data_IF_566612014738
#
_entry.id   IF_566612014738
#
_cell.length_a   1.000
_cell.length_b   1.000
_cell.length_c   1.000
_cell.angle_alpha   90.00
_cell.angle_beta   90.00
_cell.angle_gamma   90.00
#
_symmetry.space_group_name_H-M   'P 1'
#
loop_
_entity.id
_entity.type
_entity.pdbx_description
1 polymer ?
#
# COMPACT_ATOMS: atom_id res chain seq x y z
N UNK A 1 -49.96 -26.01 12.32
CA UNK A 1 -49.33 -26.87 11.90
C UNK A 1 -49.87 -27.04 10.16
N UNK A 2 -48.87 -26.04 9.64
CA UNK A 2 -49.17 -25.96 7.93
C UNK A 2 -48.47 -26.87 7.20
N UNK A 3 -48.41 -28.42 6.50
CA UNK A 3 -47.43 -28.67 5.41
C UNK A 3 -47.73 -28.24 4.35
N UNK A 4 -46.21 -27.26 4.52
CA UNK A 4 -45.88 -26.92 2.77
C UNK A 4 -45.13 -28.00 2.09
N UNK A 5 -46.23 -28.50 0.62
CA UNK A 5 -45.64 -29.27 -0.45
C UNK A 5 -44.33 -28.87 -0.81
N UNK A 6 -43.53 -29.61 -0.96
CA UNK A 6 -41.95 -29.75 -1.72
C UNK A 6 -42.15 -29.54 -3.67
N UNK A 7 -41.13 -28.47 -3.54
CA UNK A 7 -41.21 -28.23 -5.37
C UNK A 7 -40.19 -29.53 -6.01
N UNK A 8 -40.75 -28.93 -6.78
CA UNK A 8 -39.89 -29.92 -8.14
C UNK A 8 -38.77 -29.35 -8.46
N UNK A 9 -37.71 -30.05 -8.87
CA UNK A 9 -36.49 -29.53 -8.99
C UNK A 9 -36.29 -29.57 -10.85
N UNK A 10 -35.94 -28.63 -10.93
CA UNK A 10 -35.55 -28.39 -12.45
C UNK A 10 -34.42 -29.29 -13.36
N UNK A 11 -34.41 -30.26 -14.21
CA UNK A 11 -33.48 -31.45 -14.98
C UNK A 11 -32.39 -30.31 -14.93
N UNK A 12 -31.30 -30.85 -14.85
CA UNK A 12 -29.62 -30.60 -15.70
C UNK A 12 -29.48 -30.64 -16.88
N UNK A 13 -29.12 -30.23 -17.73
CA UNK A 13 -29.28 -29.96 -19.40
C UNK A 13 -27.32 -30.61 -19.53
N UNK A 14 -27.31 -31.90 -19.83
CA UNK A 14 -25.83 -32.04 -20.39
C UNK A 14 -25.65 -31.87 -21.55
N UNK A 15 -24.57 -30.35 -21.68
CA UNK A 15 -24.01 -30.10 -23.07
C UNK A 15 -22.86 -30.99 -23.26
N UNK A 16 -23.27 -31.40 -24.32
CA UNK A 16 -22.16 -31.96 -25.71
C UNK A 16 -20.78 -31.49 -25.64
N UNK A 17 -20.11 -32.57 -25.98
CA UNK A 17 -18.40 -32.01 -26.08
C UNK A 17 -17.77 -31.55 -27.24
N UNK A 18 -17.38 -30.32 -27.67
CA UNK A 18 -17.13 -29.74 -28.75
C UNK A 18 -15.80 -30.47 -29.06
N UNK A 19 -15.98 -30.60 -30.43
CA UNK A 19 -14.33 -31.26 -31.35
C UNK A 19 -13.65 -30.06 -31.15
N UNK A 20 -12.37 -30.65 -31.09
CA UNK A 20 -11.38 -29.65 -32.14
C UNK A 20 -10.08 -28.65 -31.70
N UNK A 21 -9.09 -29.20 -31.23
CA UNK A 21 -7.55 -28.85 -30.98
C UNK A 21 -7.10 -28.30 -32.53
N UNK A 22 -7.18 -27.27 -32.57
CA UNK A 22 -6.02 -26.74 -33.95
C UNK A 22 -4.45 -26.64 -32.77
N UNK A 23 -3.89 -26.99 -33.07
CA UNK A 23 -2.37 -26.64 -32.55
C UNK A 23 -1.97 -26.70 -34.05
N UNK A 24 -1.16 -25.27 -34.55
CA UNK A 24 -0.42 -24.78 -35.46
C UNK A 24 0.18 -24.16 -34.96
N UNK A 25 1.67 -24.88 -34.37
CA UNK A 25 2.83 -24.20 -34.34
C UNK A 25 3.12 -23.58 -35.54
N UNK A 26 3.09 -22.45 -35.42
CA UNK A 26 3.94 -21.68 -36.93
C UNK A 26 4.95 -20.72 -36.36
N UNK A 27 6.01 -21.30 -35.99
CA UNK A 27 7.55 -20.51 -35.37
C UNK A 27 7.72 -19.44 -37.24
N UNK A 28 7.79 -18.44 -36.90
CA UNK A 28 8.05 -17.48 -37.73
C UNK A 28 9.67 -17.08 -37.41
N UNK A 29 10.51 -17.35 -38.16
CA UNK A 29 11.60 -17.08 -37.82
C UNK A 29 12.00 -15.51 -38.10
N UNK A 30 12.81 -15.22 -37.73
CA UNK A 30 13.67 -13.65 -38.07
C UNK A 30 13.70 -13.75 -39.18
N UNK A 31 13.08 -12.18 -39.92
CA UNK A 31 13.64 -11.65 -41.28
C UNK A 31 13.97 -10.03 -41.04
N UNK A 32 15.14 -9.76 -40.38
CA UNK A 32 15.48 -8.33 -40.46
C UNK A 32 16.01 -7.82 -41.67
N UNK A 33 15.55 -6.98 -42.43
CA UNK A 33 15.53 -6.22 -43.72
C UNK A 33 15.03 -4.86 -43.88
N UNK A 34 15.59 -3.77 -43.60
CA UNK A 34 15.18 -2.36 -44.27
C UNK A 34 15.24 -1.60 -43.19
N UNK A 35 16.44 -0.81 -42.93
CA UNK A 35 16.72 0.63 -42.24
C UNK A 35 16.24 1.17 -43.45
N UNK A 36 15.13 2.66 -42.90
CA UNK A 36 14.14 3.56 -43.55
C UNK A 36 15.18 4.95 -42.72
N UNK A 37 15.90 5.59 -43.12
CA UNK A 37 16.20 6.71 -42.86
C UNK A 37 15.50 7.56 -42.34
N UNK A 38 15.76 8.21 -40.98
CA UNK A 38 15.84 9.59 -40.78
C UNK A 38 15.48 10.27 -41.27
N UNK A 39 13.79 11.49 -41.22
CA UNK A 39 13.55 13.15 -40.72
C UNK A 39 12.90 12.61 -39.99
N UNK A 40 12.24 13.75 -38.88
CA UNK A 40 11.44 13.65 -38.20
C UNK A 40 11.80 14.20 -36.39
N UNK A 41 11.62 15.55 -36.38
CA UNK A 41 12.09 15.72 -34.98
C UNK A 41 11.24 15.65 -34.25
N UNK A 42 10.86 14.48 -33.30
CA UNK A 42 10.19 14.10 -32.27
C UNK A 42 10.82 13.69 -31.02
N UNK A 43 11.63 14.56 -30.69
CA UNK A 43 12.31 13.98 -29.67
C UNK A 43 10.99 13.99 -28.19
N UNK A 44 10.77 12.82 -28.15
CA UNK A 44 9.49 12.15 -26.92
C UNK A 44 10.59 12.38 -26.06
N UNK A 45 10.69 13.66 -25.71
CA UNK A 45 11.18 13.62 -24.27
C UNK A 45 9.91 13.39 -23.46
N UNK A 46 9.58 12.25 -23.02
CA UNK A 46 8.83 11.75 -21.79
C UNK A 46 8.87 12.41 -20.38
N UNK A 47 9.47 13.78 -20.25
CA UNK A 47 9.32 14.45 -19.45
C UNK A 47 8.70 14.18 -18.66
N UNK A 48 8.08 13.07 -17.70
CA UNK A 48 7.82 12.68 -16.77
C UNK A 48 8.74 13.69 -15.43
N UNK A 49 7.83 14.57 -15.52
CA UNK A 49 7.82 15.41 -14.21
C UNK A 49 6.76 14.73 -13.18
N UNK A 50 6.90 13.46 -13.19
CA UNK A 50 7.27 13.17 -11.37
C UNK A 50 7.90 14.50 -10.33
N UNK A 51 7.33 15.15 -10.18
CA UNK A 51 7.29 15.98 -9.27
C UNK A 51 7.83 15.21 -7.95
N UNK A 52 8.91 15.02 -7.53
CA UNK A 52 8.67 14.14 -6.28
C UNK A 52 7.25 14.72 -5.46
N UNK A 53 6.43 13.98 -4.85
CA UNK A 53 5.67 14.40 -4.09
C UNK A 53 6.75 14.72 -2.99
N UNK A 54 6.23 15.52 -1.88
CA UNK A 54 7.19 15.42 -0.74
C UNK A 54 6.73 13.95 0.11
N UNK A 55 6.50 13.11 -0.58
CA UNK A 55 6.70 11.89 0.01
C UNK A 55 7.84 11.55 0.64
N UNK A 56 8.06 12.01 2.12
CA UNK A 56 8.86 11.40 3.10
C UNK A 56 10.38 11.38 2.53
N UNK A 57 11.21 12.61 3.63
CA UNK A 57 12.59 12.74 3.17
C UNK A 57 12.61 11.43 3.71
N UNK A 58 13.10 10.35 4.30
CA UNK A 58 13.02 9.60 5.76
C UNK A 58 13.63 8.77 4.05
N UNK A 59 14.05 7.38 4.99
CA UNK A 59 14.30 6.08 4.03
C UNK A 59 13.27 5.33 4.75
N UNK A 60 12.78 4.66 3.66
CA UNK A 60 11.67 3.48 4.32
C UNK A 60 12.30 2.22 4.77
N UNK A 61 13.08 1.83 3.84
CA UNK A 61 13.73 0.49 4.47
C UNK A 61 14.62 0.43 5.98
N UNK A 62 14.81 1.80 6.05
CA UNK A 62 15.55 2.09 7.74
C UNK A 62 14.39 2.13 8.54
N UNK A 63 13.46 3.08 7.68
CA UNK A 63 12.17 3.22 8.95
C UNK A 63 11.58 2.40 8.92
N UNK A 64 11.08 0.66 8.40
CA UNK A 64 10.52 -0.20 8.82
C UNK A 64 11.66 -1.15 9.40
N UNK A 65 12.99 -1.24 9.71
CA UNK A 65 13.71 -1.89 10.86
C UNK A 65 13.52 -1.50 12.23
N UNK A 66 13.38 0.14 12.19
CA UNK A 66 13.32 0.81 13.07
C UNK A 66 11.91 0.93 14.02
N UNK A 67 10.85 0.91 13.07
CA UNK A 67 9.57 0.53 13.46
C UNK A 67 9.52 -0.83 13.92
N UNK A 68 9.83 -1.86 13.22
CA UNK A 68 9.97 -3.21 13.55
C UNK A 68 10.36 -3.46 15.33
N UNK A 69 11.65 -2.46 15.29
CA UNK A 69 12.16 -3.00 16.74
C UNK A 69 11.49 -2.12 17.95
N UNK A 70 10.76 -0.77 17.35
CA UNK A 70 10.33 -0.10 18.76
C UNK A 70 8.92 0.22 18.57
N UNK A 71 8.10 -0.10 17.57
CA UNK A 71 6.36 0.41 17.60
C UNK A 71 6.11 -0.97 17.51
N UNK A 72 6.28 -1.86 16.76
CA UNK A 72 5.30 -3.07 17.01
C UNK A 72 4.68 -3.53 18.05
N UNK A 73 5.20 -3.22 19.13
CA UNK A 73 4.52 -3.89 20.04
C UNK A 73 3.18 -3.14 20.23
N UNK A 74 3.02 -2.28 20.14
CA UNK A 74 1.72 -1.53 20.51
C UNK A 74 1.04 -1.30 19.21
N UNK A 75 1.78 -1.18 18.02
CA UNK A 75 0.92 -0.56 16.93
C UNK A 75 0.76 -1.86 16.31
N UNK A 76 1.42 -2.81 15.98
CA UNK A 76 1.40 -4.32 15.08
C UNK A 76 2.28 -4.07 14.19
N UNK A 77 2.84 -5.03 13.52
CA UNK A 77 4.08 -5.55 12.17
C UNK A 77 3.80 -4.60 11.41
N UNK A 78 2.52 -3.89 10.82
CA UNK A 78 1.92 -3.42 9.76
C UNK A 78 1.67 -2.49 10.00
N UNK A 79 1.53 -1.20 11.45
CA UNK A 79 1.22 -0.32 11.69
C UNK A 79 -0.68 -0.71 11.95
N UNK A 80 -1.29 -1.89 11.68
CA UNK A 80 -2.81 -2.62 12.07
C UNK A 80 -3.40 -2.26 13.29
N UNK A 81 -2.62 -2.00 14.54
CA UNK A 81 -2.93 -1.97 15.56
C UNK A 81 -2.42 -2.97 16.39
N UNK A 82 -2.74 -2.80 17.81
CA UNK A 82 -3.38 -3.84 18.75
C UNK A 82 -4.09 -3.73 20.13
N UNK A 83 -4.10 -4.00 21.03
CA UNK A 83 -5.16 -3.86 22.40
C UNK A 83 -4.29 -3.15 23.09
N UNK A 84 -3.28 -2.98 22.81
CA UNK A 84 -2.51 -1.42 23.25
C UNK A 84 -1.99 -0.53 22.76
N UNK A 85 -2.37 -0.44 21.52
CA UNK A 85 -2.11 0.95 20.45
C UNK A 85 -3.09 1.10 19.82
N UNK A 86 -3.06 2.14 19.03
CA UNK A 86 -4.42 2.24 17.40
C UNK A 86 -3.74 2.14 16.54
N UNK A 87 -4.04 1.81 15.22
CA UNK A 87 -4.31 1.19 13.41
C UNK A 87 -3.35 2.62 13.33
N UNK A 88 -2.15 2.81 12.87
CA UNK A 88 -1.26 3.50 12.13
C UNK A 88 -1.76 3.97 10.90
N UNK A 89 -2.23 2.86 9.95
CA UNK A 89 -3.03 2.23 8.85
C UNK A 89 -4.37 2.84 9.14
N UNK A 90 -5.12 4.08 8.98
CA UNK A 90 -6.39 4.07 9.82
C UNK A 90 -6.33 5.83 8.51
N UNK A 91 -7.30 5.85 8.57
CA UNK A 91 -8.06 7.41 8.11
C UNK A 91 -7.72 8.56 8.92
N UNK A 92 -7.99 8.34 10.11
CA UNK A 92 -7.51 9.64 11.13
C UNK A 92 -5.88 10.01 11.37
N UNK A 93 -5.13 9.07 10.85
CA UNK A 93 -3.73 9.36 10.59
C UNK A 93 -2.88 9.69 9.46
N UNK A 94 -3.86 9.75 8.39
CA UNK A 94 -3.26 10.30 7.32
C UNK A 94 -3.05 11.60 7.44
N UNK A 95 -1.81 11.92 6.15
CA UNK A 95 -1.80 13.52 6.37
C UNK A 95 -2.32 14.62 6.70
N UNK A 96 -3.47 14.47 6.10
CA UNK A 96 -4.75 15.80 5.84
C UNK A 96 -4.97 15.86 7.52
N UNK A 97 -4.78 14.96 7.94
CA UNK A 97 -5.61 14.79 9.56
C UNK A 97 -4.49 14.82 10.73
N UNK A 98 -3.53 13.78 10.40
CA UNK A 98 -2.14 13.87 11.23
C UNK A 98 -0.65 14.03 10.41
N UNK A 99 -0.45 15.44 10.71
CA UNK A 99 0.93 15.66 9.25
C UNK A 99 2.41 14.96 10.00
N UNK A 100 3.03 14.55 9.46
CA UNK A 100 3.99 14.06 10.12
C UNK A 100 4.77 14.69 11.23
N UNK A 101 4.96 15.90 11.43
CA UNK A 101 5.40 16.88 12.84
C UNK A 101 4.33 16.42 13.49
N UNK A 102 3.15 15.62 13.93
CA UNK A 102 2.97 15.07 14.97
C UNK A 102 3.36 13.96 15.86
N UNK A 103 3.43 13.21 14.31
CA UNK A 103 4.37 12.02 14.96
C UNK A 103 5.62 11.98 15.34
N UNK A 104 6.17 12.95 14.96
CA UNK A 104 7.54 13.19 15.21
C UNK A 104 7.62 14.17 17.06
N UNK A 105 6.34 14.91 17.14
CA UNK A 105 6.28 15.01 18.78
C UNK A 105 5.95 13.93 19.15
N UNK A 106 4.88 13.09 19.00
CA UNK A 106 4.32 11.61 19.55
C UNK A 106 5.33 10.85 19.92
N UNK A 107 6.57 10.67 19.32
CA UNK A 107 7.82 9.89 19.60
C UNK A 107 8.52 10.78 20.56
N UNK A 108 8.68 11.77 20.38
CA UNK A 108 9.37 12.75 21.04
C UNK A 108 9.10 12.92 22.74
N UNK A 109 7.97 13.31 22.71
CA UNK A 109 6.84 13.62 23.77
C UNK A 109 5.93 12.66 24.43
N UNK A 110 5.56 11.69 23.51
CA UNK A 110 4.51 10.92 23.65
C UNK A 110 3.01 11.62 24.06
N UNK A 111 1.74 10.76 24.05
CA UNK A 111 0.47 11.03 23.83
C UNK A 111 -0.29 11.08 24.62
N UNK A 112 -0.94 11.89 24.75
CA UNK A 112 -2.01 11.28 25.68
C UNK A 112 -3.23 11.22 25.08
N UNK A 113 -4.02 10.03 25.42
CA UNK A 113 -4.86 9.54 24.47
C UNK A 113 -6.52 10.44 24.46
N UNK A 114 -6.63 10.43 23.14
CA UNK A 114 -7.79 11.80 22.80
C UNK A 114 -9.09 11.04 22.00
N UNK A 115 -8.36 9.97 21.32
CA UNK A 115 -9.81 9.68 19.97
C UNK A 115 -9.81 8.22 20.42
N UNK A 116 -8.87 7.50 20.90
CA UNK A 116 -9.25 6.08 21.56
C UNK A 116 -8.84 5.75 23.05
N UNK A 117 -8.84 4.74 23.47
CA UNK A 117 -8.89 4.16 24.72
C UNK A 117 -7.74 3.03 24.91
N UNK A 118 -6.67 3.23 24.19
CA UNK A 118 -5.38 2.57 24.28
C UNK A 118 -4.28 2.79 25.84
N UNK A 119 -5.05 4.03 26.08
CA UNK A 119 -4.04 4.70 27.58
C UNK A 119 -3.02 5.68 26.78
N UNK A 120 -1.86 6.11 27.30
CA UNK A 120 -1.01 7.34 26.89
C UNK A 120 -0.01 6.34 26.24
N UNK A 121 0.68 6.60 25.11
CA UNK A 121 1.90 6.70 24.28
C UNK A 121 2.75 6.89 25.25
N UNK A 122 3.87 6.57 25.72
CA UNK A 122 5.04 7.50 26.18
C UNK A 122 5.97 7.72 25.20
N UNK A 123 6.96 8.75 25.44
CA UNK A 123 7.99 8.85 24.32
C UNK A 123 8.58 7.87 24.29
N UNK A 124 9.13 7.48 22.99
CA UNK A 124 10.40 6.50 22.89
C UNK A 124 11.70 7.12 22.87
N UNK A 125 12.41 6.55 23.58
CA UNK A 125 14.20 6.77 24.22
C UNK A 125 15.46 6.37 22.50
N UNK A 126 15.93 7.22 22.82
CA UNK A 126 16.95 6.65 21.93
C UNK A 126 16.81 6.39 20.37
N UNK A 127 15.92 7.30 19.67
CA UNK A 127 15.92 7.58 18.46
C UNK A 127 16.03 9.09 18.53
N UNK A 128 17.11 9.42 17.21
CA UNK A 128 16.87 10.51 16.15
C UNK A 128 16.06 11.43 15.60
N UNK A 129 15.77 12.56 15.28
CA UNK A 129 15.03 12.96 14.49
C UNK A 129 14.78 12.48 13.29
N UNK A 130 15.96 12.08 12.58
CA UNK A 130 16.35 11.59 11.33
C UNK A 130 15.38 10.12 11.50
N UNK A 131 15.64 9.42 12.53
CA UNK A 131 15.39 8.20 12.60
C UNK A 131 13.93 7.72 12.94
N UNK A 132 13.06 8.82 13.52
CA UNK A 132 11.50 9.21 13.35
C UNK A 132 11.09 9.66 12.33
N UNK A 133 11.91 10.52 11.15
CA UNK A 133 11.67 10.89 9.87
C UNK A 133 11.28 9.61 9.26
N UNK A 134 12.56 8.61 8.96
CA UNK A 134 12.40 7.24 8.72
C UNK A 134 11.03 6.02 9.06
N UNK A 135 10.84 6.30 10.22
CA UNK A 135 9.81 5.86 10.88
C UNK A 135 8.63 6.27 9.73
N UNK A 136 8.26 7.41 9.89
CA UNK A 136 6.88 8.05 9.44
C UNK A 136 7.17 7.74 7.95
N UNK A 137 8.12 7.53 7.05
CA UNK A 137 7.79 6.81 5.67
C UNK A 137 8.13 6.33 5.38
N UNK A 138 8.33 5.29 6.75
CA UNK A 138 7.72 3.38 6.70
C UNK A 138 6.15 3.73 6.78
N UNK A 139 5.57 4.19 7.74
CA UNK A 139 4.06 4.46 7.82
C UNK A 139 3.15 5.13 6.84
N UNK A 140 3.85 5.84 6.26
CA UNK A 140 3.03 6.33 4.90
C UNK A 140 3.53 5.45 4.22
N UNK A 141 4.46 5.00 3.31
CA UNK A 141 4.68 3.52 2.82
C UNK A 141 2.91 2.33 2.78
N UNK A 142 3.31 2.25 4.11
CA UNK A 142 2.21 1.16 4.52
C UNK A 142 0.23 1.59 4.23
N UNK A 143 0.39 3.15 4.44
CA UNK A 143 -0.85 3.80 4.09
C UNK A 143 -1.24 3.75 2.51
N UNK A 144 0.00 4.33 1.79
CA UNK A 144 0.17 4.47 0.22
C UNK A 144 -0.53 2.60 -0.17
N UNK A 145 0.48 1.43 0.63
CA UNK A 145 0.08 0.47 0.16
C UNK A 145 -1.25 0.09 0.17
N UNK A 146 -2.09 0.63 1.25
CA UNK A 146 -3.38 0.63 1.97
C UNK A 146 -4.26 1.52 1.38
N UNK A 147 -3.75 1.98 0.08
CA UNK A 147 -4.77 3.03 -0.65
C UNK A 147 -5.22 4.04 0.07
N UNK A 148 -4.78 4.11 1.13
CA UNK A 148 -5.19 5.50 2.14
C UNK A 148 -4.77 7.19 1.60
N UNK A 149 -3.47 6.70 1.05
CA UNK A 149 -3.10 7.95 0.71
C UNK A 149 -2.55 7.62 -0.62
N UNK A 150 -2.42 8.79 -1.84
CA UNK A 150 -1.53 8.71 -2.56
C UNK A 150 -0.40 9.22 -2.76
N UNK A 151 0.23 8.94 -3.95
CA UNK A 151 2.14 9.10 -4.36
C UNK A 151 1.95 10.64 -4.36
N UNK A 152 0.89 12.06 -4.36
CA UNK A 152 0.55 13.11 -3.84
C UNK A 152 0.20 14.02 -2.90
N UNK A 153 0.04 13.13 -2.12
CA UNK A 153 -0.63 13.51 -0.63
C UNK A 153 0.20 13.87 0.23
#
# INVERSE_FOLDING_TARGET
>A
MSRQKPRPTPARRVAAPRPGSHRRTLRWTLGIAGVIAVIGTGIWLSTTNTTPSPAATGDVASGEALFLANCTRCHGVEGTGTQSGPPLVHESYVPSHHADAAFLLAVRTGVRPHHWNFGPMPPIEGLTDDDVTDIVAYVRSLQRSGGLIDDGS
#
